data_IF_449976378979
#
_entry.id   IF_449976378979
#
_cell.length_a   1.000
_cell.length_b   1.000
_cell.length_c   1.000
_cell.angle_alpha   90.00
_cell.angle_beta   90.00
_cell.angle_gamma   90.00
#
_symmetry.space_group_name_H-M   'P 1'
#
loop_
_entity.id
_entity.type
_entity.pdbx_description
1 polymer ?
#
# COMPACT_ATOMS: atom_id res chain seq x y z
N UNK A 1 8.25 10.44 -26.01
CA UNK A 1 8.23 9.39 -25.23
C UNK A 1 8.71 9.45 -23.78
N UNK A 2 8.75 9.31 -23.16
CA UNK A 2 9.42 9.42 -21.43
C UNK A 2 10.50 7.73 -22.06
N UNK A 3 11.63 8.16 -21.47
CA UNK A 3 12.50 7.04 -21.23
C UNK A 3 12.66 6.11 -19.92
N UNK A 4 11.85 4.55 -20.54
CA UNK A 4 12.05 4.24 -19.53
C UNK A 4 12.82 4.28 -17.92
N UNK A 5 14.50 4.44 -18.25
CA UNK A 5 15.60 4.82 -16.90
C UNK A 5 14.92 5.79 -16.81
N UNK A 6 14.46 6.86 -16.87
CA UNK A 6 14.06 8.37 -16.38
C UNK A 6 13.27 8.04 -15.06
N UNK A 7 11.92 7.10 -15.71
CA UNK A 7 10.86 6.58 -15.21
C UNK A 7 11.64 6.05 -13.85
N UNK A 8 12.04 4.76 -13.97
CA UNK A 8 12.92 3.87 -12.71
C UNK A 8 13.39 4.91 -11.96
N UNK A 9 14.66 5.99 -12.22
CA UNK A 9 15.54 7.00 -11.50
C UNK A 9 14.33 8.00 -10.97
N UNK A 10 13.06 8.31 -11.41
CA UNK A 10 12.30 9.12 -10.45
C UNK A 10 11.70 8.15 -9.46
N UNK A 11 11.34 7.31 -9.36
CA UNK A 11 11.13 6.21 -7.64
C UNK A 11 11.96 6.69 -6.99
N UNK A 12 11.76 7.55 -5.89
CA UNK A 12 11.64 7.60 -4.45
C UNK A 12 11.58 6.58 -3.45
N UNK A 13 12.80 5.76 -3.43
CA UNK A 13 13.12 4.39 -3.09
C UNK A 13 12.96 4.86 -0.99
N UNK A 14 13.62 5.52 -0.74
CA UNK A 14 13.61 5.63 0.41
C UNK A 14 11.80 6.00 1.26
N UNK A 15 11.41 7.09 -0.12
CA UNK A 15 9.71 7.19 0.63
C UNK A 15 9.09 5.54 0.11
N UNK A 16 9.23 4.85 -0.83
CA UNK A 16 8.64 3.68 -0.49
C UNK A 16 8.77 3.13 0.44
N UNK A 17 10.26 2.61 1.06
CA UNK A 17 10.25 1.65 2.43
C UNK A 17 9.85 2.65 3.25
N UNK A 18 9.42 3.98 3.67
CA UNK A 18 8.89 4.31 4.50
C UNK A 18 7.08 3.84 4.58
N UNK A 19 6.83 3.90 3.77
CA UNK A 19 5.63 3.85 3.12
C UNK A 19 4.99 2.10 3.24
N UNK A 20 5.91 1.59 2.98
CA UNK A 20 5.50 0.04 3.51
C UNK A 20 5.64 -0.27 5.11
N UNK A 21 6.86 0.10 5.67
CA UNK A 21 7.17 0.47 6.83
C UNK A 21 5.84 0.40 7.75
N UNK A 22 5.02 1.99 7.44
CA UNK A 22 3.85 2.47 7.61
C UNK A 22 2.97 1.51 7.54
N UNK A 23 2.59 0.72 6.38
CA UNK A 23 1.64 0.05 6.01
C UNK A 23 2.10 -1.68 7.08
N UNK A 24 2.78 -2.23 7.30
CA UNK A 24 3.08 -2.92 8.60
C UNK A 24 2.23 -2.88 9.69
N UNK A 25 2.61 -1.83 10.01
CA UNK A 25 2.09 -1.22 11.45
C UNK A 25 0.80 -1.19 11.72
N UNK A 26 -0.33 -1.37 10.57
CA UNK A 26 -1.38 -1.78 10.70
C UNK A 26 -2.32 -3.09 11.16
N UNK A 27 -1.31 -3.80 11.45
CA UNK A 27 -1.53 -5.68 11.81
C UNK A 27 -2.87 -5.75 10.49
N UNK A 28 -3.17 -5.81 9.74
CA UNK A 28 -4.01 -5.96 8.59
C UNK A 28 -4.55 -7.59 8.42
N UNK A 29 -4.24 -7.93 9.74
CA UNK A 29 -5.16 -9.27 9.43
C UNK A 29 -6.22 -9.43 8.79
N UNK A 30 -6.40 -10.71 7.85
CA UNK A 30 -7.95 -10.83 6.92
C UNK A 30 -9.25 -11.07 7.99
N UNK A 31 -10.28 -9.96 7.79
CA UNK A 31 -11.07 -9.79 8.41
C UNK A 31 -11.00 -9.21 9.54
N UNK A 32 -10.03 -8.57 10.09
CA UNK A 32 -9.59 -7.83 11.53
C UNK A 32 -9.89 -6.38 11.18
N UNK A 33 -9.95 -5.80 12.17
CA UNK A 33 -9.98 -4.05 12.07
C UNK A 33 -8.73 -3.49 11.33
N UNK A 34 -7.78 -4.01 11.78
CA UNK A 34 -6.20 -3.76 11.43
C UNK A 34 -6.81 -3.58 10.06
N UNK A 35 -7.31 -4.40 8.96
CA UNK A 35 -7.14 -3.92 7.58
C UNK A 35 -8.33 -3.09 7.17
N UNK A 36 -9.50 -2.85 8.11
CA UNK A 36 -10.18 -1.47 7.78
C UNK A 36 -9.41 -0.44 7.69
N UNK A 37 -8.37 -0.03 8.84
CA UNK A 37 -7.87 0.81 9.36
C UNK A 37 -6.61 1.08 7.57
N UNK A 38 -5.83 0.23 7.78
CA UNK A 38 -5.37 0.26 6.21
C UNK A 38 -5.95 0.59 5.20
N UNK A 39 -6.95 0.08 5.11
CA UNK A 39 -7.91 0.40 3.82
C UNK A 39 -8.14 1.96 3.43
N UNK A 40 -8.63 2.34 5.30
CA UNK A 40 -8.54 3.74 5.10
C UNK A 40 -7.42 4.72 5.03
N UNK A 41 -6.37 4.55 5.41
CA UNK A 41 -4.84 5.08 5.20
C UNK A 41 -4.46 4.98 4.12
N UNK A 42 -4.64 4.06 3.10
CA UNK A 42 -4.31 3.91 1.68
C UNK A 42 -5.09 4.71 0.80
N UNK A 43 -6.56 4.84 1.00
CA UNK A 43 -7.33 5.66 0.64
C UNK A 43 -7.16 7.77 0.65
N UNK A 44 -6.70 7.67 1.60
CA UNK A 44 -5.89 8.75 2.48
C UNK A 44 -4.45 9.37 1.77
N UNK A 45 -4.06 8.15 1.48
CA UNK A 45 -2.52 8.06 0.78
C UNK A 45 -2.91 8.54 -0.80
N UNK A 46 -3.69 8.19 -1.57
CA UNK A 46 -4.04 8.05 -2.85
C UNK A 46 -4.82 9.24 -2.85
N UNK A 47 -5.65 9.79 -1.97
CA UNK A 47 -5.92 11.28 -2.06
C UNK A 47 -5.07 12.45 -2.29
N UNK A 48 -3.94 12.32 -0.93
CA UNK A 48 -2.68 13.10 -1.08
C UNK A 48 -2.36 13.37 -2.08
N UNK A 49 -2.25 12.23 -3.34
CA UNK A 49 -1.38 11.97 -4.37
C UNK A 49 -1.67 12.73 -5.25
N UNK A 50 -3.21 13.33 -5.46
CA UNK A 50 -4.28 13.69 -6.39
C UNK A 50 -5.15 12.47 -6.93
N UNK A 51 -5.14 11.05 -6.57
CA UNK A 51 -5.83 10.53 -7.08
C UNK A 51 -7.49 10.51 -6.74
N UNK A 52 -8.59 10.20 -7.57
CA UNK A 52 -9.94 9.88 -7.00
C UNK A 52 -9.99 8.19 -6.22
N UNK A 53 -9.75 8.33 -5.19
CA UNK A 53 -9.52 7.35 -3.87
C UNK A 53 -10.77 6.75 -3.25
N UNK A 54 -11.66 6.04 -2.86
CA UNK A 54 -12.58 5.65 -1.90
C UNK A 54 -12.06 4.25 -1.45
N UNK A 55 -12.76 3.56 -0.39
CA UNK A 55 -13.38 2.64 -0.28
C UNK A 55 -14.31 1.71 -1.27
N UNK A 56 -14.10 0.40 -1.70
CA UNK A 56 -15.01 -0.18 -2.30
C UNK A 56 -15.56 -1.26 -0.97
N UNK A 57 -16.93 -1.45 -0.63
CA UNK A 57 -17.58 -2.79 0.42
C UNK A 57 -17.28 -4.04 -0.28
N UNK A 58 -17.14 -5.26 0.38
CA UNK A 58 -16.88 -6.22 0.38
C UNK A 58 -17.30 -7.03 1.24
N UNK A 59 -18.15 -8.12 1.44
CA UNK A 59 -18.62 -8.78 2.81
C UNK A 59 -17.92 -9.28 3.69
N UNK A 60 -18.55 -9.31 4.61
CA UNK A 60 -18.16 -9.41 6.05
C UNK A 60 -17.12 -7.81 6.77
N UNK A 61 -17.89 -6.97 6.25
CA UNK A 61 -17.15 -5.39 6.82
C UNK A 61 -15.67 -5.64 6.25
N UNK A 62 -15.41 -6.31 5.10
CA UNK A 62 -14.02 -6.10 4.45
C UNK A 62 -14.30 -4.41 3.14
N UNK A 63 -13.11 -4.17 2.84
CA UNK A 63 -12.42 -2.80 2.02
C UNK A 63 -12.07 -2.95 0.67
N UNK A 64 -11.90 -3.13 -0.23
CA UNK A 64 -11.00 -2.60 -1.24
C UNK A 64 -10.61 -1.13 -0.95
N UNK A 65 -9.26 -0.69 -0.93
CA UNK A 65 -8.77 0.58 -1.37
C UNK A 65 -8.76 1.13 -2.79
N UNK A 66 -9.48 1.73 -3.44
CA UNK A 66 -9.23 2.01 -4.60
C UNK A 66 -9.18 3.09 -5.31
N UNK A 67 -7.99 3.62 -5.82
CA UNK A 67 -7.63 5.40 -6.55
C UNK A 67 -7.44 5.12 -7.89
N UNK A 68 -7.86 6.35 -8.80
CA UNK A 68 -7.61 6.14 -10.22
C UNK A 68 -7.25 7.74 -10.08
N UNK A 69 -5.84 7.02 -11.47
CA UNK A 69 -5.74 8.31 -11.86
C UNK A 69 -5.80 9.02 -13.64
N UNK A 70 -6.75 9.87 -13.36
CA UNK A 70 -6.98 10.01 -14.95
C UNK A 70 -5.81 10.79 -15.88
N UNK A 71 -5.67 10.20 -16.80
CA UNK A 71 -4.65 9.96 -17.90
C UNK A 71 -5.49 11.47 -19.03
N UNK A 72 -4.42 11.85 -19.69
CA UNK A 72 -4.98 12.75 -20.77
C UNK A 72 -5.71 12.35 -21.65
N UNK A 73 -6.04 11.29 -21.84
CA UNK A 73 -6.99 10.31 -22.86
C UNK A 73 -5.98 9.87 -23.92
N UNK A 74 -6.88 9.16 -24.34
CA UNK A 74 -5.70 8.40 -26.10
C UNK A 74 -5.00 7.38 -25.67
N UNK A 75 -4.75 7.20 -24.67
CA UNK A 75 -4.01 5.99 -24.16
C UNK A 75 -4.41 4.48 -23.55
N UNK A 76 -3.88 3.77 -23.42
CA UNK A 76 -4.55 2.41 -22.63
C UNK A 76 -4.77 3.10 -21.32
N UNK A 77 -5.19 2.23 -20.49
CA UNK A 77 -5.10 1.90 -18.74
C UNK A 77 -4.75 1.15 -18.38
N UNK A 78 -3.98 1.29 -17.23
CA UNK A 78 -3.02 0.57 -16.07
C UNK A 78 -3.88 0.34 -14.95
N UNK A 79 -3.78 -0.66 -14.76
CA UNK A 79 -4.32 -1.43 -13.65
C UNK A 79 -2.92 -1.88 -12.88
N UNK A 80 -2.83 -1.84 -11.52
CA UNK A 80 -2.19 -1.90 -10.69
C UNK A 80 -2.89 -2.92 -9.23
N UNK A 81 -2.61 -4.18 -9.02
CA UNK A 81 -3.70 -4.83 -7.92
C UNK A 81 -2.50 -5.74 -6.86
N UNK A 82 -2.78 -5.36 -5.58
CA UNK A 82 -2.40 -6.46 -4.47
C UNK A 82 -3.04 -6.28 -3.07
N UNK A 83 -2.58 -7.28 -2.62
CA UNK A 83 -3.49 -7.59 -1.51
C UNK A 83 -2.80 -6.49 -0.06
N UNK A 84 -4.11 -6.16 0.80
CA UNK A 84 -4.15 -5.90 2.03
C UNK A 84 -3.63 -6.66 3.15
N UNK A 85 -4.43 -7.61 3.20
CA UNK A 85 -4.41 -8.87 4.28
C UNK A 85 -3.25 -9.03 4.28
N UNK A 86 -2.91 -9.58 6.00
CA UNK A 86 -1.57 -10.40 6.50
C UNK A 86 -2.46 -11.42 6.89
N UNK A 87 -1.24 -12.87 7.07
CA UNK A 87 -1.22 -13.45 8.07
C UNK A 87 -1.16 -12.93 9.65
N UNK A 88 -1.48 -13.90 10.87
CA UNK A 88 -1.04 -13.55 12.22
C UNK A 88 0.05 -13.53 12.23
N UNK A 89 0.76 -13.16 12.80
CA UNK A 89 2.16 -13.43 13.09
C UNK A 89 2.08 -14.55 14.31
N UNK A 90 3.08 -15.44 13.89
CA UNK A 90 3.77 -16.81 14.77
C UNK A 90 4.81 -17.04 14.61
N UNK A 91 5.41 -17.56 16.07
CA UNK A 91 6.86 -18.07 15.76
C UNK A 91 7.84 -16.78 17.23
N UNK A 92 8.77 -16.93 17.07
CA UNK A 92 9.35 -16.28 17.75
C UNK A 92 10.05 -15.22 16.83
N UNK A 93 10.18 -13.93 17.11
CA UNK A 93 10.84 -12.63 15.81
C UNK A 93 11.76 -11.87 17.00
N UNK A 94 12.96 -11.41 16.36
CA UNK A 94 13.91 -11.09 16.93
C UNK A 94 14.02 -9.53 16.89
N UNK A 95 12.67 -9.05 16.24
CA UNK A 95 12.48 -7.76 16.13
C UNK A 95 11.00 -7.28 16.53
N UNK A 96 10.09 -6.17 16.39
CA UNK A 96 8.77 -6.00 16.11
C UNK A 96 8.71 -5.90 14.83
N UNK A 97 7.16 -6.92 14.83
CA UNK A 97 6.96 -7.63 13.48
C UNK A 97 5.89 -6.70 13.09
N UNK A 98 5.89 -5.44 13.58
CA UNK A 98 4.48 -4.41 13.06
C UNK A 98 5.43 -3.05 13.50
N UNK A 99 7.01 -3.04 13.92
CA UNK A 99 7.58 -1.74 14.00
C UNK A 99 8.33 -0.87 12.50
N UNK A 100 7.75 -1.89 11.28
CA UNK A 100 8.05 -1.06 10.46
C UNK A 100 9.86 -1.24 10.27
N UNK A 101 10.76 -1.92 11.10
CA UNK A 101 12.06 -2.03 10.99
C UNK A 101 12.54 -2.50 9.47
N UNK A 102 13.48 -1.80 9.53
CA UNK A 102 14.17 -2.08 8.33
C UNK A 102 15.79 -1.59 7.91
N UNK A 103 16.82 -2.16 7.27
CA UNK A 103 18.10 -2.02 7.43
C UNK A 103 17.98 -1.95 5.69
N UNK A 104 19.11 -1.89 5.03
CA UNK A 104 20.20 -1.90 4.25
C UNK A 104 19.87 -3.23 3.10
N UNK A 105 19.23 -4.01 3.84
CA UNK A 105 19.03 -5.62 2.74
C UNK A 105 17.58 -6.20 3.34
N UNK A 106 17.09 -5.51 4.24
CA UNK A 106 15.46 -6.47 4.35
C UNK A 106 15.09 -5.21 5.42
N UNK A 107 13.20 -5.34 4.61
CA UNK A 107 12.31 -5.15 5.92
C UNK A 107 11.79 -6.07 7.01
N UNK A 108 10.93 -5.34 7.85
CA UNK A 108 11.08 -7.04 8.71
C UNK A 108 8.71 -6.27 9.29
#
# INVERSE_FOLDING_TARGET
MLDPHQVVDSVDGPAALNFLAKMISFKSYSGEPGEVDLARFMVDAMKKLGLEAGLSPVPKNRFNAIGKLKGTGGGKSLLFNGHMDTNPVTGNWTVDPWGGVYDDEFIY
#
